data_IF_555022187206
#
_entry.id   IF_555022187206
#
_cell.length_a   1.000
_cell.length_b   1.000
_cell.length_c   1.000
_cell.angle_alpha   90.00
_cell.angle_beta   90.00
_cell.angle_gamma   90.00
#
_symmetry.space_group_name_H-M   'P 1'
#
loop_
_entity.id
_entity.type
_entity.pdbx_description
1 polymer ?
#
# COMPACT_ATOMS: atom_id res chain seq x y z
N UNK A 1 -55.40 11.92 34.72
CA UNK A 1 -55.34 10.99 35.42
C UNK A 1 -53.76 10.83 35.69
N UNK A 2 -53.50 11.23 37.03
CA UNK A 2 -52.15 11.52 37.80
C UNK A 2 -52.38 11.71 38.87
N UNK A 3 -51.14 10.86 39.90
CA UNK A 3 -50.99 10.18 41.05
C UNK A 3 -51.09 8.19 40.76
N UNK A 4 -50.24 8.03 41.36
CA UNK A 4 -50.43 6.32 42.13
C UNK A 4 -49.13 6.24 41.34
N UNK A 5 -48.21 5.43 41.52
CA UNK A 5 -47.33 5.21 43.01
C UNK A 5 -45.92 5.64 42.72
N UNK A 6 -45.49 6.16 43.69
CA UNK A 6 -44.03 6.02 44.52
C UNK A 6 -43.79 5.33 45.88
N UNK A 7 -42.94 4.04 45.45
CA UNK A 7 -42.59 3.88 46.56
C UNK A 7 -41.06 2.73 46.46
N UNK A 8 -40.18 2.35 46.79
CA UNK A 8 -39.32 1.38 47.03
C UNK A 8 -38.11 0.82 45.62
N UNK A 9 -37.00 1.69 45.72
CA UNK A 9 -35.71 1.14 45.85
C UNK A 9 -35.11 1.56 46.74
N UNK A 10 -34.37 1.18 48.01
CA UNK A 10 -33.84 1.84 48.79
C UNK A 10 -32.27 1.82 48.39
N UNK A 11 -31.83 3.17 49.08
CA UNK A 11 -30.35 4.02 48.67
C UNK A 11 -29.47 2.52 49.36
N UNK A 12 -28.63 1.99 48.81
CA UNK A 12 -27.52 1.52 49.60
C UNK A 12 -26.20 2.52 48.88
N UNK A 13 -26.05 3.08 49.83
CA UNK A 13 -24.82 3.75 49.82
C UNK A 13 -23.41 3.10 50.07
N UNK A 14 -22.68 2.53 49.54
CA UNK A 14 -21.54 1.70 49.45
C UNK A 14 -20.46 3.18 48.82
N UNK A 15 -19.99 3.88 50.29
CA UNK A 15 -18.92 4.08 50.03
C UNK A 15 -17.62 3.14 49.98
N UNK A 16 -16.93 2.62 49.14
CA UNK A 16 -15.87 2.55 48.02
C UNK A 16 -15.16 3.93 48.16
N UNK A 17 -13.90 4.14 48.90
CA UNK A 17 -12.79 5.09 48.42
C UNK A 17 -11.82 4.68 47.80
N UNK A 18 -11.85 5.52 46.38
CA UNK A 18 -10.17 5.19 45.73
C UNK A 18 -9.50 6.22 45.54
N UNK A 19 -8.37 5.56 46.52
CA UNK A 19 -7.32 6.10 46.10
C UNK A 19 -7.13 7.22 44.49
N UNK A 20 -6.43 8.53 44.92
CA UNK A 20 -5.86 8.98 43.74
C UNK A 20 -4.80 8.10 43.47
N UNK A 21 -5.55 7.79 41.95
CA UNK A 21 -4.04 7.24 40.72
C UNK A 21 -4.08 8.55 39.96
N UNK A 22 -2.64 9.11 40.33
CA UNK A 22 -1.74 10.05 39.52
C UNK A 22 -1.97 9.90 38.22
N UNK A 23 -1.65 10.80 37.55
CA UNK A 23 -1.86 10.33 35.98
C UNK A 23 -0.63 9.84 35.35
N UNK A 24 -1.04 8.55 35.22
CA UNK A 24 -0.61 8.01 34.05
C UNK A 24 -1.30 7.54 33.37
N UNK A 25 -1.62 8.78 32.22
CA UNK A 25 -2.12 8.61 30.91
C UNK A 25 -0.86 7.58 30.12
N UNK A 26 -1.61 6.41 29.42
CA UNK A 26 -0.85 5.67 28.75
C UNK A 26 0.24 6.45 27.99
N UNK A 27 1.84 6.30 28.42
CA UNK A 27 2.77 6.72 27.88
C UNK A 27 2.87 6.44 26.13
N UNK A 28 2.80 7.43 25.39
CA UNK A 28 2.76 7.03 23.97
C UNK A 28 4.27 6.22 23.83
N UNK A 29 4.64 5.08 22.94
CA UNK A 29 5.49 4.09 23.04
C UNK A 29 6.55 5.13 22.33
N UNK A 30 7.90 5.18 23.44
CA UNK A 30 8.92 5.99 22.76
C UNK A 30 9.31 5.62 21.25
N UNK A 31 9.40 6.97 20.48
CA UNK A 31 9.82 6.57 19.15
C UNK A 31 11.15 6.54 19.49
N UNK A 32 11.37 5.63 18.39
CA UNK A 32 12.80 5.02 18.72
C UNK A 32 13.68 6.25 17.92
N UNK A 33 14.73 6.15 18.66
CA UNK A 33 16.03 7.21 18.21
C UNK A 33 16.64 7.18 16.73
N UNK A 34 16.89 7.88 16.37
CA UNK A 34 17.51 8.01 14.81
C UNK A 34 18.25 7.15 14.53
N UNK A 35 19.34 6.99 15.89
CA UNK A 35 20.37 5.92 15.18
C UNK A 35 19.77 4.79 15.10
N UNK A 36 18.80 3.98 15.51
CA UNK A 36 18.07 2.76 15.84
C UNK A 36 17.35 2.50 14.23
N UNK A 37 16.59 3.89 14.10
CA UNK A 37 15.82 4.10 12.70
C UNK A 37 17.07 3.83 11.40
N UNK A 38 18.24 4.23 11.71
CA UNK A 38 19.16 4.25 11.03
C UNK A 38 20.10 2.92 10.53
N UNK A 39 20.37 2.59 11.90
CA UNK A 39 19.98 0.67 11.78
C UNK A 39 19.65 0.11 11.16
N UNK A 40 18.63 0.08 11.08
CA UNK A 40 17.20 -0.55 10.73
C UNK A 40 17.06 -0.59 9.02
N UNK A 41 17.27 0.98 8.79
CA UNK A 41 17.23 0.91 7.41
C UNK A 41 18.61 0.15 6.55
N UNK A 42 19.83 0.30 7.51
CA UNK A 42 21.23 0.00 6.91
C UNK A 42 20.83 -1.90 6.74
N UNK A 43 20.14 -2.50 8.06
CA UNK A 43 19.88 -3.85 7.81
C UNK A 43 19.12 -4.22 6.79
N UNK A 44 18.11 -3.68 6.05
CA UNK A 44 17.25 -3.54 5.33
C UNK A 44 18.14 -3.54 3.99
N UNK A 45 18.37 -2.57 3.79
CA UNK A 45 19.65 -2.25 2.57
C UNK A 45 20.58 -3.56 2.15
N UNK A 46 21.41 -3.94 3.09
CA UNK A 46 22.68 -5.09 3.75
C UNK A 46 21.68 -6.31 2.95
N UNK A 47 20.47 -6.62 3.63
CA UNK A 47 20.32 -8.35 3.76
C UNK A 47 19.61 -7.99 2.06
N UNK A 48 19.21 -6.92 1.69
CA UNK A 48 18.61 -7.13 0.11
C UNK A 48 19.84 -6.80 -1.12
N UNK A 49 20.85 -6.67 -0.54
CA UNK A 49 21.88 -6.15 -1.91
C UNK A 49 21.92 -7.49 -2.86
N UNK A 50 22.38 -7.61 -3.91
CA UNK A 50 22.01 -8.74 -4.84
C UNK A 50 23.24 -9.53 -4.62
N UNK A 51 23.17 -10.59 -5.00
CA UNK A 51 23.78 -12.06 -4.50
C UNK A 51 25.12 -12.45 -5.33
N UNK A 52 24.47 -11.75 -6.44
CA UNK A 52 25.75 -12.34 -7.79
C UNK A 52 25.49 -11.18 -8.47
N UNK A 53 26.79 -11.25 -9.32
CA UNK A 53 27.30 -10.05 -10.61
C UNK A 53 26.20 -10.49 -11.46
N UNK A 54 25.87 -8.88 -12.07
CA UNK A 54 25.30 -8.45 -13.22
C UNK A 54 24.02 -8.03 -12.68
N UNK A 55 22.80 -8.06 -13.91
CA UNK A 55 21.97 -7.45 -13.39
C UNK A 55 20.43 -8.13 -13.23
N UNK A 56 20.09 -7.82 -11.70
CA UNK A 56 19.37 -8.97 -11.01
C UNK A 56 17.61 -8.78 -11.45
N UNK A 57 17.23 -9.91 -11.71
CA UNK A 57 15.75 -10.29 -11.85
C UNK A 57 14.65 -9.96 -10.95
N UNK A 58 13.89 -9.14 -11.36
CA UNK A 58 12.77 -8.78 -10.46
C UNK A 58 11.75 -9.21 -11.17
N UNK A 59 10.78 -9.98 -10.24
CA UNK A 59 9.25 -10.62 -10.61
C UNK A 59 8.37 -9.51 -9.71
N UNK A 60 7.67 -9.41 -10.53
CA UNK A 60 6.76 -8.27 -9.48
C UNK A 60 5.21 -9.43 -10.25
N UNK A 61 4.88 -9.91 -8.56
CA UNK A 61 3.68 -10.64 -9.12
C UNK A 61 2.30 -10.28 -9.26
N UNK A 62 1.78 -10.46 -9.98
CA UNK A 62 0.21 -11.00 -10.21
C UNK A 62 -1.18 -11.37 -10.13
N UNK A 63 -1.77 -11.68 -10.25
CA UNK A 63 -2.97 -12.21 -10.07
C UNK A 63 -4.18 -11.39 -10.85
N UNK A 64 -4.34 -12.42 -12.19
CA UNK A 64 -5.14 -12.18 -13.50
C UNK A 64 -6.27 -11.31 -13.16
N UNK A 65 -7.13 -11.81 -11.85
CA UNK A 65 -8.15 -11.46 -11.65
C UNK A 65 -8.41 -10.35 -10.63
N UNK A 66 -7.67 -9.97 -10.09
CA UNK A 66 -7.67 -8.76 -8.97
C UNK A 66 -6.14 -8.75 -8.17
N UNK A 67 -5.62 -8.27 -8.26
CA UNK A 67 -4.24 -7.89 -7.83
C UNK A 67 -4.79 -6.17 -7.91
N UNK A 68 -4.28 -5.80 -6.44
CA UNK A 68 -3.97 -4.33 -5.92
C UNK A 68 -3.28 -3.22 -6.76
N UNK A 69 -3.61 -2.34 -7.33
CA UNK A 69 -3.05 -1.40 -8.15
C UNK A 69 -1.89 -0.75 -7.87
N UNK A 70 -1.93 -0.37 -6.57
CA UNK A 70 -0.73 1.09 -6.27
C UNK A 70 0.33 -0.23 -5.92
N UNK A 71 -0.40 -1.63 -4.99
CA UNK A 71 0.88 -2.46 -4.99
C UNK A 71 1.42 -2.66 -6.12
N UNK A 72 1.27 -3.31 -7.37
CA UNK A 72 1.55 -3.31 -9.05
C UNK A 72 1.97 -2.31 -9.27
N UNK A 73 1.55 -1.46 -9.55
CA UNK A 73 2.10 -0.18 -10.59
C UNK A 73 3.19 0.69 -9.75
N UNK A 74 3.31 0.86 -8.67
CA UNK A 74 4.41 1.55 -7.97
C UNK A 74 5.51 1.07 -7.98
N UNK A 75 5.54 -0.44 -7.50
CA UNK A 75 6.70 -0.99 -7.28
C UNK A 75 7.57 -1.41 -8.88
N UNK A 76 6.46 -1.44 -9.97
CA UNK A 76 6.98 -2.11 -10.96
C UNK A 76 8.09 -0.70 -11.85
N UNK A 77 6.86 0.53 -11.55
CA UNK A 77 7.42 1.74 -12.39
C UNK A 77 8.57 1.97 -11.20
N UNK A 78 8.61 1.91 -10.35
CA UNK A 78 10.03 2.77 -9.68
C UNK A 78 11.40 2.13 -9.72
N UNK A 79 11.03 0.42 -9.95
CA UNK A 79 12.00 -0.19 -10.16
C UNK A 79 12.08 -0.53 -11.80
N UNK A 80 11.71 0.12 -13.01
CA UNK A 80 11.78 0.28 -14.26
C UNK A 80 12.10 1.75 -14.22
N UNK A 81 12.03 2.70 -13.85
CA UNK A 81 12.70 3.83 -13.88
C UNK A 81 13.86 3.88 -13.21
N UNK A 82 14.37 3.41 -12.13
CA UNK A 82 15.09 3.24 -11.86
C UNK A 82 16.18 2.61 -12.26
N UNK A 83 16.08 0.99 -12.93
CA UNK A 83 16.69 0.81 -14.52
C UNK A 83 17.60 -0.11 -13.52
N UNK A 84 17.67 -0.84 -12.14
CA UNK A 84 18.91 -1.46 -11.12
C UNK A 84 18.34 -2.73 -11.75
N UNK A 85 17.75 -2.99 -12.06
CA UNK A 85 17.07 -4.68 -12.58
C UNK A 85 16.36 -4.74 -13.63
N UNK A 86 16.33 -5.89 -14.33
CA UNK A 86 15.31 -6.85 -15.13
C UNK A 86 13.97 -7.23 -14.74
N UNK A 87 13.00 -5.96 -15.00
CA UNK A 87 11.65 -6.33 -14.42
C UNK A 87 10.32 -6.92 -14.83
N UNK A 88 10.03 -7.60 -14.67
CA UNK A 88 8.81 -8.41 -15.13
C UNK A 88 7.43 -8.53 -14.22
N UNK A 89 6.06 -7.92 -15.18
CA UNK A 89 5.24 -8.85 -14.41
C UNK A 89 4.86 -9.73 -14.65
N UNK A 90 4.66 -10.85 -13.43
CA UNK A 90 3.96 -12.12 -13.63
C UNK A 90 2.89 -12.67 -13.11
N UNK A 91 2.48 -13.43 -13.97
CA UNK A 91 1.20 -13.61 -13.13
C UNK A 91 0.94 -15.40 -13.56
N UNK A 92 -0.08 -16.28 -13.04
CA UNK A 92 -0.86 -17.29 -13.41
C UNK A 92 -0.91 -17.70 -14.96
N UNK A 93 -0.74 -16.74 -15.63
CA UNK A 93 -1.24 -17.05 -16.99
C UNK A 93 -1.09 -15.72 -17.14
N UNK A 94 -0.40 -15.23 -19.08
CA UNK A 94 0.03 -14.32 -19.34
C UNK A 94 -1.21 -13.35 -20.14
N UNK A 95 -1.00 -12.12 -20.49
CA UNK A 95 -1.88 -11.05 -21.08
C UNK A 95 -2.62 -10.30 -19.61
N UNK A 96 -3.88 -10.04 -19.97
CA UNK A 96 -4.41 -9.26 -19.17
C UNK A 96 -4.26 -9.04 -17.10
N UNK A 97 -4.01 -7.70 -16.71
CA UNK A 97 -4.32 -8.36 -14.76
C UNK A 97 -5.50 -7.55 -14.75
N UNK A 98 -6.32 -7.62 -14.30
CA UNK A 98 -7.64 -6.89 -13.99
C UNK A 98 -6.89 -6.57 -11.94
N UNK A 99 -7.25 -4.73 -12.08
CA UNK A 99 -6.48 -4.51 -11.12
C UNK A 99 -7.72 -4.00 -9.97
N UNK A 100 -7.62 -3.60 -8.87
CA UNK A 100 -8.57 -2.84 -7.89
C UNK A 100 -7.78 -2.07 -7.00
N UNK A 101 -8.35 -0.91 -6.10
CA UNK A 101 -10.26 -0.94 -6.15
C UNK A 101 -10.08 -0.26 -7.26
N UNK A 102 -9.45 0.50 -8.04
CA UNK A 102 -9.79 1.42 -9.69
C UNK A 102 -10.26 -0.15 -10.47
N UNK A 103 -11.04 0.24 -11.39
CA UNK A 103 -11.75 -0.57 -12.92
C UNK A 103 -10.80 -0.56 -13.76
N UNK A 104 -9.17 -0.93 -14.13
CA UNK A 104 -8.51 -0.96 -14.84
C UNK A 104 -8.03 -2.11 -15.17
N UNK A 105 -7.18 -2.45 -16.18
CA UNK A 105 -6.14 -3.33 -16.38
C UNK A 105 -5.10 -3.20 -17.48
N UNK A 106 -3.92 -3.96 -16.81
CA UNK A 106 -2.91 -3.66 -17.45
C UNK A 106 -2.90 -4.83 -18.47
N UNK A 107 -1.98 -4.77 -19.57
CA UNK A 107 -1.79 -5.91 -20.61
C UNK A 107 -0.43 -5.80 -20.65
N UNK A 108 0.22 -7.09 -21.09
CA UNK A 108 1.92 -7.92 -21.29
C UNK A 108 2.13 -8.95 -19.68
N UNK A 109 1.28 -9.06 -18.73
CA UNK A 109 1.92 -9.92 -17.82
C UNK A 109 2.39 -11.25 -18.29
N UNK A 110 3.79 -11.36 -18.02
CA UNK A 110 4.19 -12.96 -18.62
C UNK A 110 3.54 -14.15 -17.27
N UNK A 111 3.66 -15.08 -18.30
CA UNK A 111 3.13 -16.44 -17.42
C UNK A 111 4.25 -17.04 -16.58
N UNK A 112 3.93 -17.49 -15.23
CA UNK A 112 4.95 -17.90 -14.76
C UNK A 112 5.60 -19.22 -14.85
N UNK A 113 5.03 -20.01 -15.84
CA UNK A 113 6.42 -21.01 -16.60
C UNK A 113 7.20 -20.59 -17.86
N UNK A 114 6.39 -19.49 -18.42
CA UNK A 114 7.65 -18.54 -19.33
C UNK A 114 8.90 -17.74 -18.75
N UNK A 115 7.96 -17.56 -17.53
CA UNK A 115 9.06 -17.05 -16.65
C UNK A 115 10.34 -17.95 -16.21
N UNK A 116 9.83 -19.27 -15.30
CA UNK A 116 10.51 -19.99 -15.01
C UNK A 116 11.71 -20.08 -16.27
N UNK A 117 10.82 -20.70 -17.27
CA UNK A 117 12.01 -21.35 -18.56
C UNK A 117 13.15 -19.91 -19.34
N UNK A 118 12.75 -19.12 -18.87
CA UNK A 118 13.60 -17.72 -19.31
C UNK A 118 14.82 -17.79 -18.16
N UNK A 119 14.22 -17.98 -16.85
CA UNK A 119 14.84 -17.32 -15.33
C UNK A 119 14.88 -18.71 -14.58
N UNK A 120 15.73 -20.38 -14.91
CA UNK A 120 15.75 -21.56 -14.53
C UNK A 120 16.21 -21.29 -12.96
N UNK A 121 16.91 -20.21 -12.76
CA UNK A 121 17.67 -19.98 -11.64
C UNK A 121 16.67 -19.03 -10.34
N UNK A 122 15.40 -18.71 -10.98
CA UNK A 122 14.26 -18.23 -10.51
C UNK A 122 14.81 -16.72 -10.35
N UNK A 123 13.96 -15.68 -10.08
CA UNK A 123 14.27 -14.36 -9.59
C UNK A 123 15.56 -14.10 -8.72
N UNK A 124 15.54 -12.90 -8.58
CA UNK A 124 16.40 -12.53 -7.34
C UNK A 124 15.49 -12.37 -6.56
N UNK A 125 14.74 -11.42 -6.94
CA UNK A 125 13.38 -10.88 -6.16
C UNK A 125 12.41 -11.26 -6.83
N UNK A 126 11.17 -11.00 -5.63
CA UNK A 126 9.73 -11.03 -5.86
C UNK A 126 8.89 -10.49 -5.04
N UNK A 127 8.44 -9.12 -5.76
CA UNK A 127 7.41 -8.68 -5.05
C UNK A 127 5.99 -8.72 -4.89
N UNK A 128 5.14 -8.72 -3.72
CA UNK A 128 4.37 -9.80 -3.54
C UNK A 128 3.21 -8.33 -3.91
N UNK A 129 2.57 -7.92 -4.45
CA UNK A 129 1.13 -7.47 -4.10
C UNK A 129 -0.09 -7.93 -3.15
N UNK A 130 -0.58 -6.78 -2.95
CA UNK A 130 -2.19 -7.43 -2.18
C UNK A 130 -2.98 -7.96 -3.56
N UNK A 131 -3.86 -8.65 -3.18
CA UNK A 131 -4.39 -9.73 -4.36
C UNK A 131 -5.74 -10.05 -3.49
N UNK A 132 -6.92 -9.94 -4.46
CA UNK A 132 -8.17 -10.28 -4.14
C UNK A 132 -8.18 -12.18 -3.32
N UNK A 133 -7.80 -13.10 -3.71
CA UNK A 133 -7.68 -13.70 -2.72
C UNK A 133 -6.01 -14.40 -2.53
N UNK A 134 -5.65 -14.82 -1.13
CA UNK A 134 -4.62 -15.23 -0.59
C UNK A 134 -3.86 -16.22 -0.89
N UNK A 135 -4.79 -17.39 -1.08
CA UNK A 135 -4.67 -18.81 -1.63
C UNK A 135 -4.74 -19.31 -2.62
N UNK A 136 -4.26 -18.54 -3.85
CA UNK A 136 -4.44 -19.36 -5.00
C UNK A 136 -3.50 -20.28 -4.97
N UNK A 137 -3.78 -21.45 -5.49
CA UNK A 137 -2.88 -22.58 -5.48
C UNK A 137 -1.25 -22.08 -6.57
N UNK A 138 -1.88 -21.95 -7.21
CA UNK A 138 -0.43 -21.59 -8.68
C UNK A 138 0.53 -20.24 -8.07
N UNK A 139 0.01 -18.87 -7.62
CA UNK A 139 0.63 -18.33 -6.82
C UNK A 139 1.43 -19.15 -5.64
N UNK A 140 0.50 -19.97 -4.45
CA UNK A 140 1.28 -20.05 -3.33
C UNK A 140 2.81 -20.66 -3.51
N UNK A 141 2.83 -22.10 -4.40
CA UNK A 141 3.72 -23.11 -5.00
C UNK A 141 4.36 -22.31 -6.26
N UNK A 142 4.25 -21.61 -6.58
CA UNK A 142 5.41 -20.55 -7.19
C UNK A 142 6.30 -19.56 -6.54
N UNK A 143 5.65 -19.13 -5.50
CA UNK A 143 6.16 -18.63 -4.75
C UNK A 143 7.13 -19.51 -3.74
N UNK A 144 6.62 -20.44 -3.08
CA UNK A 144 7.81 -21.70 -2.47
C UNK A 144 8.87 -22.01 -3.52
N UNK A 145 8.26 -22.38 -4.75
CA UNK A 145 9.47 -22.36 -5.58
C UNK A 145 11.01 -21.54 -5.64
N UNK A 146 10.59 -20.04 -5.70
CA UNK A 146 11.11 -18.94 -5.87
C UNK A 146 12.18 -19.08 -4.67
N UNK A 147 11.34 -19.12 -3.52
CA UNK A 147 12.22 -18.69 -2.29
C UNK A 147 13.35 -20.18 -2.08
N UNK A 148 12.72 -21.39 -2.55
CA UNK A 148 13.70 -22.69 -2.51
C UNK A 148 14.88 -22.53 -3.41
N UNK A 149 14.81 -21.41 -4.59
CA UNK A 149 16.01 -21.10 -5.51
C UNK A 149 16.31 -19.77 -4.43
N UNK A 150 16.17 -19.04 -3.63
CA UNK A 150 16.54 -18.31 -3.17
C UNK A 150 16.12 -16.49 -3.12
N UNK A 151 15.42 -17.04 -3.92
CA UNK A 151 14.60 -15.48 -4.13
C UNK A 151 14.23 -14.59 -3.34
N UNK A 152 14.47 -13.39 -3.02
CA UNK A 152 14.38 -12.56 -1.65
C UNK A 152 12.61 -12.10 -2.37
N UNK A 153 12.00 -11.91 -1.12
CA UNK A 153 10.40 -11.52 -1.41
C UNK A 153 10.13 -10.11 -0.63
N UNK A 154 9.30 -9.04 -1.71
CA UNK A 154 8.88 -8.25 -0.49
C UNK A 154 7.28 -7.97 -1.16
N UNK A 155 6.83 -8.74 0.33
CA UNK A 155 5.16 -8.08 0.42
C UNK A 155 4.93 -6.98 0.77
N UNK A 156 4.01 -6.45 -0.03
CA UNK A 156 3.72 -5.17 0.29
C UNK A 156 2.74 -4.84 0.37
N UNK A 157 1.90 -4.02 1.31
CA UNK A 157 0.96 -4.29 2.14
C UNK A 157 -0.18 -5.37 2.81
N UNK A 158 -0.68 -6.17 1.92
CA UNK A 158 -1.61 -7.10 2.13
C UNK A 158 -1.28 -8.43 1.37
N UNK A 159 -0.01 -8.19 0.75
CA UNK A 159 0.98 -9.18 0.13
C UNK A 159 1.63 -10.22 1.36
N UNK A 160 1.56 -9.45 2.60
CA UNK A 160 2.08 -10.58 3.61
C UNK A 160 1.18 -11.26 3.96
N UNK A 161 -0.25 -11.51 3.66
CA UNK A 161 -0.65 -12.82 3.43
C UNK A 161 -0.32 -13.39 2.53
N UNK A 162 -0.52 -13.47 1.18
CA UNK A 162 0.18 -14.09 0.31
C UNK A 162 1.27 -14.91 1.14
N UNK A 163 2.33 -14.23 1.07
CA UNK A 163 3.69 -14.60 1.81
C UNK A 163 2.89 -15.99 2.83
N UNK A 164 2.15 -15.38 3.83
CA UNK A 164 1.97 -16.11 5.26
C UNK A 164 0.95 -17.73 4.58
N UNK A 165 0.30 -17.51 3.69
CA UNK A 165 -0.01 -18.40 3.15
C UNK A 165 0.69 -19.65 2.09
N UNK A 166 1.84 -19.03 1.72
CA UNK A 166 2.47 -19.62 1.04
C UNK A 166 3.86 -20.58 2.02
N UNK A 167 3.43 -19.89 3.46
CA UNK A 167 4.35 -20.82 4.42
C UNK A 167 5.55 -20.04 4.59
N UNK A 168 5.66 -18.52 4.00
CA UNK A 168 6.89 -17.93 4.46
C UNK A 168 7.04 -16.57 5.35
N UNK A 169 5.87 -16.92 6.66
CA UNK A 169 6.14 -15.83 7.22
C UNK A 169 5.97 -16.47 8.57
N UNK A 170 5.59 -17.72 8.76
CA UNK A 170 6.27 -18.21 10.10
C UNK A 170 7.58 -18.05 10.77
N UNK A 171 7.67 -17.99 11.99
CA UNK A 171 8.93 -17.70 12.72
C UNK A 171 8.94 -16.80 12.24
N UNK A 172 9.01 -15.54 11.72
CA UNK A 172 9.53 -14.40 11.01
C UNK A 172 8.90 -12.85 11.77
N UNK A 173 9.77 -11.87 11.85
CA UNK A 173 9.46 -10.72 11.37
C UNK A 173 8.69 -10.15 10.65
N UNK A 174 7.45 -9.51 10.70
CA UNK A 174 6.70 -8.51 9.33
C UNK A 174 6.81 -7.15 9.93
N UNK A 175 6.21 -7.01 8.76
CA UNK A 175 5.00 -5.41 9.41
C UNK A 175 3.71 -6.24 7.94
N UNK A 176 3.35 -5.16 7.89
CA UNK A 176 1.63 -5.17 6.96
C UNK A 176 0.68 -4.67 7.20
N UNK A 177 -0.42 -4.65 6.59
CA UNK A 177 -1.37 -3.46 6.59
C UNK A 177 -2.16 -3.48 7.84
N UNK A 178 -2.00 -2.74 8.64
CA UNK A 178 -2.97 -2.75 9.62
C UNK A 178 -3.97 -3.30 9.97
N UNK A 179 -5.18 -3.14 9.00
CA UNK A 179 -6.69 -4.14 8.99
C UNK A 179 -6.32 -5.69 8.91
N UNK A 180 -4.82 -6.19 8.30
CA UNK A 180 -4.78 -7.62 8.06
C UNK A 180 -3.81 -8.36 9.52
N UNK A 181 -3.28 -7.28 10.12
CA UNK A 181 -2.33 -7.60 11.28
C UNK A 181 -3.02 -9.26 12.36
N UNK A 182 -4.46 -8.95 12.72
CA UNK A 182 -4.89 -9.73 13.56
C UNK A 182 -5.11 -10.88 13.46
N UNK A 183 -5.54 -11.16 11.44
CA UNK A 183 -5.69 -12.20 11.22
C UNK A 183 -4.11 -13.03 10.40
N UNK A 184 -2.82 -12.36 10.46
CA UNK A 184 -1.62 -12.45 10.49
C UNK A 184 -1.37 -13.34 11.22
N UNK A 185 -1.65 -12.66 12.41
CA UNK A 185 -1.14 -12.87 13.75
C UNK A 185 -1.64 -14.37 14.42
N UNK A 186 -3.18 -14.68 14.26
CA UNK A 186 -4.10 -15.64 14.53
C UNK A 186 -3.87 -17.25 13.35
N UNK A 187 -3.22 -16.67 12.15
CA UNK A 187 -3.23 -17.48 11.23
C UNK A 187 -1.66 -17.82 11.31
N UNK A 188 -0.46 -16.97 11.73
CA UNK A 188 0.54 -17.62 11.79
C UNK A 188 1.09 -17.02 13.61
N UNK A 189 1.05 -18.18 14.09
CA UNK A 189 0.94 -17.61 15.44
C UNK A 189 3.08 -17.41 15.78
N UNK A 190 3.54 -18.39 14.85
CA UNK A 190 4.54 -17.69 14.94
C UNK A 190 5.35 -16.56 14.47
N UNK A 191 4.66 -16.08 13.79
CA UNK A 191 4.86 -14.30 13.49
C UNK A 191 4.77 -13.52 14.24
N UNK A 192 6.12 -12.15 14.45
CA UNK A 192 6.27 -11.37 14.88
C UNK A 192 6.11 -10.25 14.76
N UNK A 193 4.60 -8.91 14.80
CA UNK A 193 4.92 -8.12 14.25
C UNK A 193 5.49 -7.07 14.86
N UNK A 194 6.36 -6.26 14.23
CA UNK A 194 7.15 -5.19 14.13
C UNK A 194 6.43 -3.55 14.11
N UNK A 195 5.66 -3.12 15.62
CA UNK A 195 5.14 -1.89 15.53
C UNK A 195 6.14 -0.89 15.08
N UNK A 196 5.70 0.45 14.13
CA UNK A 196 6.09 1.81 14.10
C UNK A 196 7.44 1.66 12.75
N UNK A 197 7.70 0.69 12.30
CA UNK A 197 8.03 0.12 11.20
C UNK A 197 7.47 0.06 9.43
N UNK A 198 7.55 0.90 8.78
CA UNK A 198 6.84 0.96 7.24
C UNK A 198 7.62 -0.45 6.55
N UNK A 199 8.67 -0.78 7.02
CA UNK A 199 9.26 -2.09 6.15
C UNK A 199 9.87 -2.69 7.07
N UNK A 200 10.07 -4.14 7.19
CA UNK A 200 10.93 -4.77 8.00
C UNK A 200 11.49 -6.41 6.97
N UNK A 201 12.88 -6.26 7.52
CA UNK A 201 13.28 -7.65 6.37
C UNK A 201 13.68 -8.79 7.65
N UNK A 202 13.28 -9.87 7.12
CA UNK A 202 14.00 -10.93 8.34
C UNK A 202 14.00 -12.33 7.32
N UNK A 203 15.64 -12.58 7.45
CA UNK A 203 15.77 -13.82 6.61
C UNK A 203 15.53 -14.03 5.19
N UNK A 204 15.53 -12.88 4.23
CA UNK A 204 15.45 -12.56 3.03
C UNK A 204 13.90 -12.27 2.47
N UNK A 205 12.94 -12.30 3.94
CA UNK A 205 11.08 -11.81 3.49
C UNK A 205 11.73 -10.74 4.50
N UNK A 206 11.39 -9.66 2.91
CA UNK A 206 10.93 -8.13 3.48
C UNK A 206 9.03 -8.40 3.57
N UNK A 207 8.64 -7.35 4.23
CA UNK A 207 7.36 -6.62 4.35
C UNK A 207 7.19 -5.06 4.55
N UNK A 208 6.23 -4.95 3.88
CA UNK A 208 5.77 -3.76 4.28
C UNK A 208 4.65 -3.17 4.40
N UNK A 209 4.23 -1.97 5.26
CA UNK A 209 2.55 -1.70 5.88
C UNK A 209 1.83 -1.14 4.04
N UNK A 210 0.75 -0.81 4.87
CA UNK A 210 -0.28 0.20 3.11
C UNK A 210 0.55 1.08 2.35
N UNK A 211 0.30 0.33 1.66
CA UNK A 211 -0.51 1.00 0.11
C UNK A 211 0.84 1.96 -0.28
N UNK A 212 0.95 3.53 0.35
CA UNK A 212 1.89 4.57 -0.01
C UNK A 212 3.34 4.26 0.88
N UNK A 213 3.46 2.98 2.07
CA UNK A 213 4.53 2.56 2.41
C UNK A 213 5.76 2.05 0.98
N UNK A 214 4.87 1.77 0.26
CA UNK A 214 5.40 1.27 -1.00
C UNK A 214 6.99 2.00 -1.93
N UNK A 215 6.42 3.36 -1.45
CA UNK A 215 7.41 4.11 -2.15
C UNK A 215 8.73 4.24 -1.01
N UNK A 216 8.39 4.69 0.22
CA UNK A 216 10.05 4.41 0.96
C UNK A 216 10.73 2.95 0.79
N UNK A 217 10.16 1.86 0.81
CA UNK A 217 9.98 0.46 0.83
C UNK A 217 11.04 0.18 -0.64
N UNK A 218 10.33 0.28 -1.84
CA UNK A 218 11.14 0.67 -3.28
C UNK A 218 12.78 1.38 -3.25
N UNK A 219 12.43 2.35 -2.46
CA UNK A 219 13.81 2.99 -2.41
C UNK A 219 14.78 2.78 -1.91
N UNK A 220 14.61 1.92 -0.51
CA UNK A 220 15.33 1.75 -0.28
C UNK A 220 16.14 -0.06 -0.80
N UNK A 221 15.13 -0.70 -1.39
CA UNK A 221 15.23 -1.76 -3.02
C UNK A 221 16.35 -1.22 -3.83
N UNK A 222 15.66 -0.01 -4.34
CA UNK A 222 16.74 0.49 -5.29
C UNK A 222 18.09 0.53 -4.55
N UNK A 223 18.30 1.79 -3.51
CA UNK A 223 19.56 1.32 -2.30
C UNK A 223 20.21 0.35 -2.51
N UNK A 224 19.62 -0.63 -2.10
CA UNK A 224 20.44 -2.18 -2.14
C UNK A 224 20.75 -2.56 -3.18
N UNK A 225 20.08 -1.99 -4.54
CA UNK A 225 20.75 -3.02 -5.98
C UNK A 225 21.55 -2.00 -6.61
N UNK A 226 20.97 -0.87 -6.69
CA UNK A 226 21.85 0.05 -7.53
C UNK A 226 22.21 2.08 -6.72
N UNK A 227 22.27 0.96 -5.50
CA UNK A 227 22.91 2.25 -4.43
C UNK A 227 22.15 3.81 -3.98
N UNK A 228 22.68 4.37 -3.54
CA UNK A 228 22.41 4.91 -2.46
C UNK A 228 21.78 6.06 -3.40
N UNK A 229 22.83 6.65 -4.23
CA UNK A 229 22.60 8.22 -5.28
C UNK A 229 21.57 7.86 -6.16
N UNK A 230 21.32 6.71 -6.76
CA UNK A 230 20.10 6.11 -7.81
C UNK A 230 19.26 6.41 -7.10
N UNK A 231 19.13 5.66 -5.72
CA UNK A 231 17.88 5.97 -4.53
C UNK A 231 17.43 7.36 -4.59
N UNK A 232 18.03 8.56 -4.38
CA UNK A 232 18.23 9.60 -3.81
C UNK A 232 17.67 11.06 -5.54
N UNK A 233 18.32 10.34 -6.86
CA UNK A 233 17.64 10.53 -7.84
C UNK A 233 16.46 10.03 -8.21
N UNK A 234 15.90 9.20 -7.61
CA UNK A 234 14.28 8.46 -7.46
C UNK A 234 13.62 9.25 -6.97
N UNK A 235 13.80 9.15 -4.93
CA UNK A 235 13.30 10.20 -4.68
C UNK A 235 13.21 11.83 -5.01
N UNK A 236 13.89 12.09 -5.41
CA UNK A 236 13.51 13.31 -6.31
C UNK A 236 12.50 13.45 -7.36
N UNK A 237 12.61 12.47 -8.14
CA UNK A 237 11.34 12.54 -8.99
C UNK A 237 10.15 12.10 -8.27
N UNK A 238 10.25 11.60 -7.34
CA UNK A 238 9.17 10.76 -7.23
C UNK A 238 8.42 12.48 -5.84
N UNK A 239 8.77 13.01 -5.62
CA UNK A 239 8.67 14.12 -4.22
C UNK A 239 8.76 13.83 -3.07
N UNK A 240 9.94 12.43 -2.73
CA UNK A 240 9.96 12.50 -1.38
C UNK A 240 10.98 12.78 -0.95
N UNK A 241 11.33 13.18 0.52
CA UNK A 241 12.26 13.21 1.16
C UNK A 241 13.14 12.77 1.42
N UNK A 242 12.51 11.86 1.75
CA UNK A 242 13.14 10.28 2.67
C UNK A 242 12.79 9.12 2.24
N UNK A 243 13.35 7.85 2.92
CA UNK A 243 12.65 6.46 2.48
C UNK A 243 13.26 5.69 4.06
N UNK A 244 13.30 6.37 5.17
CA UNK A 244 13.49 5.80 6.68
C UNK A 244 12.37 4.82 6.69
N UNK A 245 12.56 3.79 7.65
CA UNK A 245 11.87 2.61 7.96
C UNK A 245 10.53 3.23 9.39
N UNK A 246 11.12 4.54 10.09
CA UNK A 246 10.04 4.96 10.84
C UNK A 246 8.60 5.24 10.57
N UNK A 247 7.70 4.65 11.24
CA UNK A 247 6.45 4.69 10.83
C UNK A 247 5.59 5.06 12.50
N UNK A 248 4.59 5.70 12.37
CA UNK A 248 3.73 5.86 13.16
C UNK A 248 2.68 4.86 13.13
N UNK A 249 2.66 3.44 14.10
CA UNK A 249 1.73 2.84 13.90
C UNK A 249 0.18 3.20 14.47
N UNK A 250 0.60 3.99 15.49
CA UNK A 250 -0.69 4.28 16.34
C UNK A 250 -2.31 4.98 15.79
N UNK A 251 -1.99 5.71 14.84
CA UNK A 251 -3.73 5.98 14.25
C UNK A 251 -3.47 4.72 13.23
N UNK A 252 -3.19 3.93 13.09
CA UNK A 252 -3.24 2.82 12.35
C UNK A 252 -3.99 1.86 12.95
N UNK A 253 -5.71 2.10 13.20
CA UNK A 253 -6.48 0.99 14.02
C UNK A 253 -7.88 1.02 13.86
N UNK A 254 -8.70 0.21 13.81
CA UNK A 254 -10.02 0.20 13.75
C UNK A 254 -10.00 0.71 15.25
N UNK A 255 -10.65 1.53 15.96
CA UNK A 255 -11.74 1.99 16.99
C UNK A 255 -13.22 1.55 16.73
N UNK A 256 -13.86 1.56 18.19
CA UNK A 256 -15.12 1.81 18.13
C UNK A 256 -15.98 2.33 17.31
N UNK A 257 -15.69 3.64 17.13
CA UNK A 257 -16.18 5.02 16.61
C UNK A 257 -15.72 4.80 15.18
N UNK A 258 -14.81 4.34 14.81
CA UNK A 258 -14.72 4.44 12.90
C UNK A 258 -14.96 3.08 12.55
N UNK A 259 -15.12 1.92 13.52
CA UNK A 259 -15.86 0.75 12.93
C UNK A 259 -17.46 0.62 12.67
N UNK A 260 -18.16 1.91 13.65
CA UNK A 260 -19.68 2.59 13.44
C UNK A 260 -20.34 3.24 12.40
N UNK A 261 -18.53 3.63 11.76
CA UNK A 261 -19.10 5.00 10.56
C UNK A 261 -18.51 3.82 9.35
N UNK A 262 -17.27 2.83 9.48
CA UNK A 262 -17.22 1.97 8.63
C UNK A 262 -18.70 1.36 7.94
N UNK A 263 -19.58 0.52 8.98
CA UNK A 263 -20.68 0.20 8.62
C UNK A 263 -22.21 0.51 8.31
N UNK A 264 -21.80 2.40 9.08
CA UNK A 264 -22.90 3.42 8.46
C UNK A 264 -22.86 3.85 7.09
N UNK A 265 -21.08 3.32 6.48
CA UNK A 265 -20.69 3.93 4.97
C UNK A 265 -21.26 2.94 4.22
N UNK A 266 -21.24 1.36 4.40
CA UNK A 266 -21.51 0.39 3.96
C UNK A 266 -23.01 0.56 3.87
N UNK A 267 -23.16 0.87 4.59
CA UNK A 267 -24.79 0.50 4.61
C UNK A 267 -25.31 2.07 3.87
N UNK A 268 -24.91 2.85 3.52
CA UNK A 268 -25.34 4.45 2.79
C UNK A 268 -24.69 4.11 1.44
N UNK A 269 -25.87 3.25 0.88
CA UNK A 269 -25.86 2.56 -0.62
C UNK A 269 -26.09 3.72 -1.63
N UNK A 270 -25.50 5.06 -1.47
CA UNK A 270 -25.91 6.46 -1.69
C UNK A 270 -24.60 6.42 -2.76
N UNK A 271 -25.03 6.44 -4.32
CA UNK A 271 -24.18 6.73 -5.62
C UNK A 271 -22.67 6.38 -5.75
N UNK A 272 -22.34 4.97 -6.13
CA UNK A 272 -21.03 4.97 -6.51
C UNK A 272 -21.06 5.90 -7.87
N UNK A 273 -20.48 6.88 -7.66
CA UNK A 273 -20.35 7.69 -9.18
C UNK A 273 -19.19 7.14 -9.72
N UNK A 274 -19.49 7.06 -11.19
CA UNK A 274 -18.20 6.29 -11.83
C UNK A 274 -17.39 7.39 -12.69
N UNK A 275 -16.32 8.14 -12.22
CA UNK A 275 -15.38 8.87 -12.59
C UNK A 275 -14.35 8.22 -13.32
N UNK A 276 -14.15 9.14 -14.35
CA UNK A 276 -12.47 9.07 -15.49
C UNK A 276 -11.40 9.41 -14.81
N UNK A 277 -10.54 8.80 -15.45
CA UNK A 277 -8.95 9.58 -15.03
C UNK A 277 -8.75 9.49 -16.82
N UNK A 278 -8.49 10.37 -17.16
CA UNK A 278 -7.49 10.78 -18.54
C UNK A 278 -6.25 10.43 -18.38
N UNK A 279 -6.07 9.55 -19.34
CA UNK A 279 -4.63 8.95 -19.82
C UNK A 279 -4.35 9.07 -21.09
N UNK A 280 -3.47 9.29 -21.07
CA UNK A 280 -1.96 9.53 -22.34
C UNK A 280 -0.72 9.09 -22.31
N UNK A 281 -0.04 8.58 -23.21
CA UNK A 281 1.23 8.32 -23.87
C UNK A 281 1.81 8.69 -22.76
N UNK A 282 2.98 7.92 -22.07
CA UNK A 282 3.89 8.64 -20.83
C UNK A 282 3.40 9.11 -19.76
N UNK A 283 1.75 9.15 -19.27
CA UNK A 283 1.03 9.28 -18.08
C UNK A 283 2.03 8.99 -17.22
N UNK A 284 1.98 9.53 -15.80
CA UNK A 284 2.67 8.90 -14.68
C UNK A 284 2.22 7.50 -13.91
N UNK A 285 2.46 6.71 -13.85
CA UNK A 285 2.01 5.45 -13.37
C UNK A 285 1.71 5.72 -11.75
N UNK A 286 2.44 5.81 -11.23
CA UNK A 286 2.59 6.27 -9.36
C UNK A 286 1.57 7.42 -9.33
N UNK A 287 1.61 8.34 -9.91
CA UNK A 287 0.80 9.99 -10.07
C UNK A 287 -0.86 8.84 -10.00
N UNK A 288 -1.05 8.27 -11.25
CA UNK A 288 -2.11 7.38 -11.11
C UNK A 288 -2.57 6.51 -10.37
N UNK A 289 -2.02 5.70 -10.05
CA UNK A 289 -2.27 4.69 -8.91
C UNK A 289 -2.30 5.38 -7.81
N UNK A 290 -1.80 6.23 -7.39
CA UNK A 290 -1.94 6.80 -6.03
C UNK A 290 -3.38 7.75 -5.78
N UNK A 291 -3.54 9.07 -7.02
CA UNK A 291 -4.78 9.43 -6.62
C UNK A 291 -6.20 8.51 -7.13
N UNK A 292 -5.78 7.49 -8.61
CA UNK A 292 -7.46 6.50 -8.64
C UNK A 292 -7.42 5.85 -7.39
N UNK A 293 -6.34 5.61 -6.95
CA UNK A 293 -6.46 4.51 -5.57
C UNK A 293 -7.00 5.67 -4.30
N UNK A 294 -6.61 6.55 -3.93
CA UNK A 294 -7.24 7.42 -2.85
C UNK A 294 -8.83 7.49 -3.20
N UNK A 295 -9.27 8.17 -4.48
CA UNK A 295 -10.49 8.82 -4.84
C UNK A 295 -11.51 7.47 -4.48
N UNK A 296 -10.65 6.25 -4.84
CA UNK A 296 -11.75 5.03 -4.89
C UNK A 296 -12.11 4.87 -3.17
N UNK A 297 -11.15 4.70 -2.54
CA UNK A 297 -11.18 4.37 -1.12
C UNK A 297 -12.29 5.43 -0.22
N UNK A 298 -12.23 6.36 -1.00
CA UNK A 298 -13.35 6.96 -0.39
C UNK A 298 -14.85 6.30 0.07
N UNK A 299 -15.14 5.55 -0.75
CA UNK A 299 -16.17 4.58 -0.94
C UNK A 299 -17.57 5.55 -1.73
N UNK A 300 -17.30 6.31 -2.19
CA UNK A 300 -18.31 6.92 -2.99
C UNK A 300 -17.86 6.93 -4.49
N UNK A 301 -16.56 6.96 -5.28
CA UNK A 301 -16.63 6.89 -6.27
C UNK A 301 -15.88 5.55 -6.84
N UNK A 302 -15.83 5.05 -8.33
CA UNK A 302 -15.48 4.36 -8.80
C UNK A 302 -14.49 4.64 -10.07
N UNK A 303 -13.06 4.70 -9.93
CA UNK A 303 -12.42 5.02 -10.95
C UNK A 303 -12.17 4.25 -12.30
N UNK A 304 -12.26 4.84 -13.37
CA UNK A 304 -12.07 3.64 -14.91
C UNK A 304 -10.82 4.79 -15.48
N UNK A 305 -9.72 3.97 -16.54
CA UNK A 305 -9.34 4.81 -17.29
C UNK A 305 -9.83 4.86 -18.33
N UNK A 306 -9.34 5.86 -19.25
CA UNK A 306 -10.16 6.87 -20.48
C UNK A 306 -9.86 7.04 -21.66
N UNK A 307 -9.68 6.31 -22.62
CA UNK A 307 -8.67 7.02 -23.69
C UNK A 307 -9.16 6.55 -24.95
N UNK A 308 -8.55 6.64 -26.10
CA UNK A 308 -9.43 6.21 -27.66
C UNK A 308 -9.09 5.06 -28.12
N UNK A 309 -7.92 4.10 -26.86
CA UNK A 309 -7.52 2.78 -27.05
C UNK A 309 -6.01 2.61 -26.00
N UNK A 310 -5.67 1.55 -25.78
CA UNK A 310 -4.79 1.32 -24.88
C UNK A 310 -3.62 2.54 -24.98
N UNK A 311 -2.83 3.01 -23.29
CA UNK A 311 -2.64 3.81 -23.51
C UNK A 311 -0.59 3.07 -22.71
N UNK A 312 0.05 3.69 -23.39
CA UNK A 312 1.47 3.03 -22.73
C UNK A 312 2.01 4.11 -21.69
N UNK A 313 2.07 3.55 -20.40
CA UNK A 313 2.58 4.51 -19.28
C UNK A 313 3.73 4.64 -19.23
N UNK A 314 4.53 5.70 -18.69
CA UNK A 314 5.79 6.18 -18.54
C UNK A 314 6.85 5.07 -17.80
N UNK A 315 6.28 4.09 -17.34
CA UNK A 315 6.82 2.80 -16.99
C UNK A 315 7.13 1.79 -18.48
N UNK A 316 6.23 2.05 -19.31
CA UNK A 316 6.30 1.03 -20.06
C UNK A 316 5.47 -0.02 -20.35
N UNK A 317 4.55 0.38 -19.28
CA UNK A 317 3.34 -0.96 -19.17
C UNK A 317 2.52 -0.25 -20.43
N UNK A 318 1.73 -1.17 -20.73
CA UNK A 318 0.58 -0.93 -21.31
C UNK A 318 -1.25 -1.12 -20.43
N UNK A 319 -1.45 0.12 -20.37
CA UNK A 319 -3.13 0.20 -19.85
C UNK A 319 -3.70 -0.59 -20.29
N UNK A 320 -5.30 -0.76 -20.51
CA UNK A 320 -6.33 -0.74 -21.59
C UNK A 320 -7.11 0.71 -20.77
N UNK A 321 -7.57 1.17 -21.48
CA UNK A 321 -8.81 2.32 -21.61
C UNK A 321 -9.51 2.03 -22.28
N UNK A 322 -11.25 2.63 -22.10
CA UNK A 322 -11.72 2.65 -22.90
C UNK A 322 -12.19 4.04 -23.16
N UNK A 323 -12.79 4.45 -24.44
CA UNK A 323 -13.45 5.93 -24.07
C UNK A 323 -15.09 5.63 -23.52
N UNK A 324 -14.58 6.26 -22.11
CA UNK A 324 -15.59 6.65 -21.22
C UNK A 324 -16.34 7.95 -21.78
N UNK A 325 -17.84 7.41 -21.46
CA UNK A 325 -18.95 8.67 -21.76
C UNK A 325 -18.18 10.10 -21.37
N UNK A 326 -18.69 10.98 -22.26
CA UNK A 326 -17.73 12.19 -21.68
C UNK A 326 -18.32 13.21 -20.91
N UNK A 327 -19.51 12.99 -20.13
CA UNK A 327 -20.45 13.04 -18.85
C UNK A 327 -20.22 12.41 -17.89
N UNK A 328 -19.08 12.20 -17.39
CA UNK A 328 -18.42 11.47 -16.26
C UNK A 328 -17.49 12.29 -15.91
N UNK A 329 -17.77 12.77 -14.27
CA UNK A 329 -16.58 13.47 -13.68
C UNK A 329 -15.16 12.97 -13.85
N UNK A 330 -14.27 13.90 -13.79
CA UNK A 330 -12.65 13.50 -14.17
C UNK A 330 -11.98 13.73 -12.62
N UNK A 331 -11.25 12.56 -12.69
CA UNK A 331 -10.21 12.46 -11.73
C UNK A 331 -9.13 13.69 -11.64
N UNK A 332 -8.35 14.63 -11.24
CA UNK A 332 -7.91 15.28 -11.53
C UNK A 332 -6.17 14.97 -11.24
N UNK A 333 -5.83 14.75 -12.36
CA UNK A 333 -4.08 14.59 -12.24
C UNK A 333 -3.55 15.57 -12.85
N UNK A 334 -2.30 16.22 -12.39
CA UNK A 334 -2.07 16.98 -12.98
C UNK A 334 -0.41 16.66 -13.05
N UNK A 335 0.09 17.19 -14.49
CA UNK A 335 1.47 16.80 -14.95
C UNK A 335 2.55 17.34 -14.29
N UNK A 336 2.22 18.64 -13.86
CA UNK A 336 3.46 19.43 -13.65
C UNK A 336 4.07 18.55 -11.91
N UNK A 337 2.85 17.90 -11.09
CA UNK A 337 3.04 17.79 -9.73
C UNK A 337 4.06 16.41 -10.14
N UNK A 338 4.98 16.03 -9.13
CA UNK A 338 5.56 14.81 -8.87
C UNK A 338 4.59 14.09 -7.76
N UNK A 339 4.51 12.68 -8.48
CA UNK A 339 3.71 11.55 -7.96
C UNK A 339 2.93 12.12 -6.67
N UNK A 340 3.64 12.06 -5.50
CA UNK A 340 3.60 12.29 -3.80
C UNK A 340 2.93 13.59 -3.56
N UNK A 341 3.12 14.32 -4.46
CA UNK A 341 3.16 16.01 -4.22
C UNK A 341 1.32 15.77 -4.84
N UNK A 342 1.03 14.72 -6.28
CA UNK A 342 -0.63 14.84 -6.51
C UNK A 342 -1.16 14.22 -5.80
N UNK A 343 -0.84 12.86 -4.80
CA UNK A 343 -1.22 12.42 -3.68
C UNK A 343 -1.64 13.36 -2.50
N UNK A 344 -0.82 14.62 -2.03
CA UNK A 344 -1.35 15.39 -1.69
C UNK A 344 -1.96 16.09 -1.90
N UNK A 345 -1.93 16.26 -3.00
CA UNK A 345 -3.32 17.27 -3.48
C UNK A 345 -4.95 16.73 -3.46
N UNK A 346 -4.73 15.60 -4.06
CA UNK A 346 -5.69 14.10 -4.27
C UNK A 346 -6.61 14.47 -2.74
N UNK A 347 -5.71 14.15 -1.37
CA UNK A 347 -6.24 13.91 -0.37
C UNK A 347 -6.85 15.54 -0.02
N UNK A 348 -6.30 16.43 -0.45
CA UNK A 348 -7.27 17.52 -0.09
C UNK A 348 -8.44 17.78 -0.72
N UNK A 349 -8.12 17.70 -2.57
CA UNK A 349 -9.37 17.35 -3.12
C UNK A 349 -10.66 16.72 -2.22
N UNK A 350 -10.39 15.44 -2.03
CA UNK A 350 -10.90 14.36 -1.36
C UNK A 350 -11.84 15.50 0.47
N UNK A 351 -11.27 16.38 0.88
CA UNK A 351 -11.24 17.03 2.25
C UNK A 351 -12.07 17.80 1.73
N UNK A 352 -12.14 18.91 0.67
CA UNK A 352 -12.96 19.95 0.48
C UNK A 352 -14.06 19.10 -0.47
N UNK A 353 -14.58 17.89 -1.09
CA UNK A 353 -15.34 17.53 -1.69
C UNK A 353 -16.58 16.70 -0.17
N UNK A 354 -15.41 15.95 0.09
CA UNK A 354 -16.61 15.01 1.00
C UNK A 354 -16.01 15.28 2.11
N UNK A 355 -15.76 16.30 3.02
CA UNK A 355 -14.93 16.90 4.29
C UNK A 355 -13.53 16.22 5.18
N UNK A 356 -12.79 16.44 5.72
CA UNK A 356 -11.72 15.83 6.34
C UNK A 356 -11.76 14.76 7.09
N UNK A 357 -12.80 14.52 7.73
CA UNK A 357 -13.08 12.91 8.13
C UNK A 357 -12.98 11.88 6.82
N UNK A 358 -13.12 12.26 5.98
CA UNK A 358 -13.43 11.47 4.53
C UNK A 358 -11.91 11.24 3.90
N UNK A 359 -11.04 12.08 4.07
CA UNK A 359 -9.58 12.28 4.08
C UNK A 359 -8.87 11.63 4.87
N UNK A 360 -9.28 11.56 6.21
CA UNK A 360 -8.23 11.35 7.42
C UNK A 360 -8.94 9.45 6.80
N UNK A 361 -9.77 9.37 6.73
CA UNK A 361 -10.41 7.57 6.27
C UNK A 361 -9.08 7.08 5.68
N UNK A 362 -9.40 7.86 4.23
CA UNK A 362 -8.29 7.37 2.88
C UNK A 362 -7.03 7.28 3.25
N UNK A 363 -6.74 8.11 4.39
CA UNK A 363 -5.27 8.46 4.64
C UNK A 363 -4.67 7.21 5.55
N UNK A 364 -6.00 6.55 6.11
CA UNK A 364 -6.02 5.25 7.65
C UNK A 364 -5.85 4.51 6.11
N UNK A 365 -6.65 4.14 5.13
CA UNK A 365 -6.58 2.95 4.35
C UNK A 365 -5.54 3.08 3.60
N UNK A 366 -4.55 3.82 3.37
CA UNK A 366 -3.53 4.34 2.67
C UNK A 366 -2.69 4.10 3.27
N UNK A 367 -2.06 4.45 4.66
CA UNK A 367 -1.47 4.18 5.74
C UNK A 367 -0.53 5.64 5.37
N UNK A 368 -0.92 6.69 4.80
CA UNK A 368 -0.53 7.61 4.44
C UNK A 368 -0.25 8.96 5.65
N UNK A 369 1.00 8.97 6.57
CA UNK A 369 0.94 10.66 7.04
C UNK A 369 0.34 11.65 6.77
N UNK A 370 -0.32 12.22 7.99
CA UNK A 370 -0.86 13.40 7.66
C UNK A 370 -0.40 14.61 6.90
N UNK A 371 -0.53 15.12 5.72
CA UNK A 371 0.41 15.57 5.07
C UNK A 371 -0.45 17.11 5.72
N UNK A 372 1.21 17.64 5.96
CA UNK A 372 1.58 19.03 6.87
C UNK A 372 0.62 20.51 5.94
N UNK A 373 1.10 20.96 5.77
CA UNK A 373 0.74 22.39 4.83
C UNK A 373 0.51 22.07 3.52
N UNK A 374 0.67 21.02 3.12
CA UNK A 374 0.07 20.21 1.79
C UNK A 374 -0.67 21.04 0.94
N UNK A 375 -2.11 20.65 1.58
CA UNK A 375 -3.10 22.02 1.16
C UNK A 375 -2.89 23.38 1.33
N UNK A 376 -2.05 23.75 1.50
CA UNK A 376 -1.94 25.39 1.61
C UNK A 376 -0.77 25.22 0.40
N UNK A 377 -0.08 24.43 0.38
CA UNK A 377 0.95 25.22 -0.76
C UNK A 377 0.56 24.49 -2.22
N UNK A 378 -0.08 23.37 -2.27
CA UNK A 378 -1.34 23.37 -2.90
C UNK A 378 -2.35 24.14 -3.63
N UNK A 379 -3.29 24.91 -2.44
CA UNK A 379 -3.87 25.73 -2.96
C UNK A 379 -3.43 27.28 -3.83
N UNK A 380 -1.76 27.24 -2.98
CA UNK A 380 -0.74 28.17 -3.88
C UNK A 380 -0.42 27.76 -5.31
N UNK A 381 -0.64 26.49 -5.60
CA UNK A 381 -0.14 26.11 -7.03
C UNK A 381 -1.26 26.55 -8.33
N UNK A 382 -2.31 26.10 -7.61
CA UNK A 382 -3.68 26.32 -8.49
C UNK A 382 -3.89 27.78 -8.77
N UNK A 383 -3.29 29.23 -8.25
CA UNK A 383 -3.24 30.42 -8.50
C UNK A 383 -2.36 30.61 -9.01
#
# INVERSE_FOLDING_TARGET
MWKRIRALIGTSIAALGLAGCGAGGPQLPAQDDAATIGRDKQVFVEALKPRAEGRPVVAVLALNEGTEMTDLLLPYAVLQRAGVAEVRIVAPRAGRVSLYPALMEVDGAQDMASFDRMHPSGADYVIVPAMRTDDDPAVTGWLQRQARQGARMVGVCSGARVLGRAGLLDGRRFAGHWYDRSTLLRRHPGATYVPNRRYVVDRGIATTTGITASVPTMLALVEAIGGRQRAQALASELGVAGWEPAHDSAPFKLDAGRAWTYVVDKAAFWRDERWRVEVQEGSDDIALALAADAWTRTGRVSVAASASGPVRLKSGLLLAAQPVDGGAPRVPLSPALRPVQQLDLTLCEIAERYGPARRDRVMQEMEYPRPGNACERAASARS
#
